data_IF_335168585681
#
_entry.id   IF_335168585681
#
_cell.length_a   1.000
_cell.length_b   1.000
_cell.length_c   1.000
_cell.angle_alpha   90.00
_cell.angle_beta   90.00
_cell.angle_gamma   90.00
#
_symmetry.space_group_name_H-M   'P 1'
#
loop_
_entity.id
_entity.type
_entity.pdbx_description
1 polymer ?
#
# COMPACT_ATOMS: atom_id res chain seq x y z
N UNK A 1 -56.96 -11.38 -29.01
CA UNK A 1 -55.93 -10.50 -28.54
C UNK A 1 -56.26 -9.92 -27.10
N UNK A 2 -55.33 -10.41 -26.49
CA UNK A 2 -55.26 -10.30 -24.78
C UNK A 2 -54.23 -9.53 -24.43
N UNK A 3 -54.66 -8.33 -23.84
CA UNK A 3 -53.90 -7.72 -22.60
C UNK A 3 -55.01 -7.67 -21.00
N UNK A 4 -54.24 -8.07 -20.30
CA UNK A 4 -53.77 -7.16 -19.43
C UNK A 4 -52.19 -7.76 -18.32
N UNK A 5 -50.94 -7.38 -18.37
CA UNK A 5 -51.21 -6.49 -17.25
C UNK A 5 -49.79 -5.76 -16.78
N UNK A 6 -49.18 -4.85 -17.06
CA UNK A 6 -48.03 -4.12 -17.37
C UNK A 6 -47.75 -4.19 -15.65
N UNK A 7 -47.09 -5.08 -14.36
CA UNK A 7 -46.66 -4.92 -13.42
C UNK A 7 -45.63 -3.70 -13.14
N UNK A 8 -46.10 -2.52 -13.24
CA UNK A 8 -44.96 -1.59 -12.79
C UNK A 8 -44.95 -1.22 -11.24
N UNK A 9 -44.40 -1.83 -10.91
CA UNK A 9 -44.41 -2.18 -9.02
C UNK A 9 -42.43 -1.27 -9.53
N UNK A 10 -43.32 0.06 -9.30
CA UNK A 10 -42.02 1.29 -8.94
C UNK A 10 -41.81 0.99 -7.52
N UNK A 11 -40.23 0.88 -7.13
CA UNK A 11 -39.32 0.62 -5.86
C UNK A 11 -39.11 2.09 -5.70
N UNK A 12 -39.91 2.63 -5.28
CA UNK A 12 -39.75 4.02 -4.13
C UNK A 12 -40.64 4.00 -2.69
N UNK A 13 -40.10 2.75 -2.36
CA UNK A 13 -40.20 3.64 -0.60
C UNK A 13 -38.82 3.86 0.23
N UNK A 14 -38.14 4.77 -0.36
CA UNK A 14 -36.74 5.12 0.75
C UNK A 14 -37.47 5.57 2.05
N UNK A 15 -37.76 5.10 2.93
CA UNK A 15 -37.79 5.19 4.25
C UNK A 15 -36.87 6.87 4.49
N UNK A 16 -37.88 7.73 5.25
CA UNK A 16 -37.86 9.33 5.19
C UNK A 16 -36.45 9.29 6.05
N UNK A 17 -35.35 9.89 5.85
CA UNK A 17 -34.17 10.15 6.29
C UNK A 17 -33.73 10.69 7.52
N UNK A 18 -33.49 9.96 8.24
CA UNK A 18 -32.88 10.00 10.03
C UNK A 18 -32.12 11.07 9.92
N UNK A 19 -32.35 12.04 9.88
CA UNK A 19 -31.06 13.80 10.47
C UNK A 19 -30.78 13.27 11.53
N UNK A 20 -29.17 13.06 12.07
CA UNK A 20 -28.34 12.82 12.62
C UNK A 20 -28.03 14.19 13.02
N UNK A 21 -28.18 14.52 14.24
CA UNK A 21 -28.00 16.16 14.66
C UNK A 21 -26.44 15.86 15.65
N UNK A 22 -26.16 15.20 15.75
CA UNK A 22 -24.81 14.12 16.49
C UNK A 22 -23.92 14.71 15.65
N UNK A 23 -22.91 15.64 16.27
CA UNK A 23 -21.41 15.52 15.09
C UNK A 23 -21.04 14.38 15.37
N UNK A 24 -20.46 13.89 14.27
CA UNK A 24 -19.22 12.67 13.92
C UNK A 24 -18.47 12.47 15.03
N UNK A 25 -18.58 11.68 16.18
CA UNK A 25 -17.03 11.10 16.88
C UNK A 25 -16.47 11.11 16.50
N UNK A 26 -14.94 12.31 15.74
CA UNK A 26 -13.73 11.83 15.38
C UNK A 26 -13.14 10.97 16.46
N UNK A 27 -12.48 10.39 16.64
CA UNK A 27 -11.59 9.83 17.64
C UNK A 27 -10.17 10.89 17.39
N UNK A 28 -9.60 11.14 18.35
CA UNK A 28 -8.43 11.77 17.89
C UNK A 28 -7.12 10.92 17.61
N UNK A 29 -6.55 10.76 16.51
CA UNK A 29 -5.80 10.45 16.32
C UNK A 29 -4.21 11.46 16.43
N UNK A 30 -4.38 11.85 17.33
CA UNK A 30 -2.85 12.04 17.93
C UNK A 30 -1.47 11.15 17.43
N UNK A 31 -0.90 10.92 16.72
CA UNK A 31 0.43 10.30 16.62
C UNK A 31 1.04 10.30 18.40
N UNK A 32 1.34 9.60 18.55
CA UNK A 32 2.63 10.01 19.88
C UNK A 32 3.68 10.17 19.13
N UNK A 33 4.58 11.26 19.58
CA UNK A 33 5.29 12.01 19.42
C UNK A 33 6.44 10.86 19.99
N UNK A 34 6.90 10.33 19.63
CA UNK A 34 7.60 9.13 19.95
C UNK A 34 8.38 7.84 19.01
N UNK A 35 7.24 7.52 18.52
CA UNK A 35 6.88 6.43 17.22
C UNK A 35 8.92 6.39 16.54
N UNK A 36 9.97 6.58 16.92
CA UNK A 36 10.77 6.19 15.68
C UNK A 36 11.18 4.70 16.37
N UNK A 37 10.27 4.29 16.10
CA UNK A 37 10.00 2.74 15.49
C UNK A 37 11.76 1.97 15.13
N UNK A 38 12.51 2.76 15.65
CA UNK A 38 13.49 1.37 15.11
C UNK A 38 12.85 -0.28 15.58
N UNK A 39 12.10 -0.63 14.75
CA UNK A 39 11.62 -2.02 15.01
C UNK A 39 13.12 -2.41 14.75
N UNK A 40 13.87 -3.32 15.60
CA UNK A 40 15.13 -4.29 15.80
C UNK A 40 14.04 -5.15 14.47
N UNK A 41 14.33 -5.19 13.53
CA UNK A 41 13.94 -6.58 12.45
C UNK A 41 14.65 -7.30 12.60
N UNK A 42 13.98 -8.48 12.88
CA UNK A 42 14.73 -9.66 13.43
C UNK A 42 16.07 -10.39 12.52
N UNK A 43 16.93 -10.30 12.96
CA UNK A 43 18.45 -10.42 12.24
C UNK A 43 18.13 -11.84 11.18
N UNK A 44 17.74 -11.32 10.04
CA UNK A 44 17.88 -12.32 8.56
C UNK A 44 16.24 -11.59 8.10
N UNK A 45 15.22 -10.83 8.62
CA UNK A 45 14.70 -10.02 7.51
C UNK A 45 14.93 -8.85 7.19
N UNK A 46 14.96 -9.06 5.50
CA UNK A 46 14.77 -7.15 5.52
C UNK A 46 14.40 -6.31 5.91
N UNK A 47 14.60 -5.07 5.78
CA UNK A 47 13.73 -4.27 6.66
C UNK A 47 12.65 -3.75 5.53
N UNK A 48 11.36 -3.36 6.42
CA UNK A 48 10.52 -2.50 5.25
C UNK A 48 11.00 -1.72 4.08
N UNK A 49 11.81 -0.69 4.86
CA UNK A 49 12.67 0.39 4.05
C UNK A 49 13.48 -0.62 2.56
N UNK A 50 14.41 -1.33 3.26
CA UNK A 50 15.38 -2.52 2.01
C UNK A 50 13.92 -2.84 1.08
N UNK A 51 12.87 -3.75 1.90
CA UNK A 51 11.66 -3.85 0.56
C UNK A 51 11.49 -3.51 -0.64
N UNK A 52 10.90 -2.02 0.42
CA UNK A 52 10.45 -0.75 -0.63
C UNK A 52 11.95 -0.59 -1.80
N UNK A 53 13.25 -0.15 -1.69
CA UNK A 53 13.81 0.03 -2.07
C UNK A 53 14.09 -0.98 -3.15
N UNK A 54 14.10 -2.19 -2.90
CA UNK A 54 15.00 -3.53 -4.11
C UNK A 54 13.84 -3.69 -4.54
N UNK A 55 12.04 -3.35 -4.80
CA UNK A 55 11.24 -3.33 -5.53
C UNK A 55 11.20 -2.32 -6.20
N UNK A 56 11.38 -0.87 -6.18
CA UNK A 56 12.06 0.53 -6.96
C UNK A 56 13.28 -0.45 -7.76
N UNK A 57 14.37 -0.75 -7.17
CA UNK A 57 15.32 -1.30 -8.07
C UNK A 57 15.19 -2.94 -9.41
N UNK A 58 13.65 -3.26 -9.02
CA UNK A 58 13.26 -4.53 -10.01
C UNK A 58 12.68 -3.32 -10.93
N UNK A 59 12.23 -2.75 -10.63
CA UNK A 59 10.79 -1.74 -11.43
C UNK A 59 11.68 -1.11 -12.16
N UNK A 60 12.59 -0.24 -11.84
CA UNK A 60 13.60 0.48 -12.98
C UNK A 60 14.11 -0.45 -13.67
N UNK A 61 14.88 -0.98 -12.68
CA UNK A 61 15.93 -2.05 -13.74
C UNK A 61 14.93 -2.74 -14.92
N UNK A 62 13.70 -3.13 -15.02
CA UNK A 62 12.85 -3.40 -16.09
C UNK A 62 12.40 -2.48 -17.06
N UNK A 63 12.23 -1.38 -16.77
CA UNK A 63 11.64 -0.23 -17.53
C UNK A 63 12.92 0.05 -17.85
N UNK A 64 14.29 0.63 -17.32
CA UNK A 64 15.10 0.79 -18.03
C UNK A 64 16.10 -0.08 -18.88
N UNK A 65 15.48 -1.25 -18.93
CA UNK A 65 16.64 -2.78 -19.18
C UNK A 65 17.61 -2.61 -19.00
N UNK A 66 17.86 -2.61 -17.40
CA UNK A 66 19.03 -2.80 -17.07
C UNK A 66 19.06 -3.98 -16.03
N UNK A 67 19.53 -5.28 -16.47
CA UNK A 67 19.80 -6.40 -15.52
C UNK A 67 20.31 -5.85 -14.21
N UNK A 68 21.36 -5.48 -14.48
CA UNK A 68 22.32 -4.99 -13.17
C UNK A 68 21.55 -4.58 -12.20
N UNK A 69 20.79 -3.50 -12.01
CA UNK A 69 19.89 -2.79 -11.31
C UNK A 69 18.84 -3.86 -11.24
N UNK A 70 18.28 -4.37 -11.49
CA UNK A 70 16.94 -5.09 -11.51
C UNK A 70 18.01 -6.70 -10.43
N UNK A 71 18.71 -7.40 -10.79
CA UNK A 71 19.43 -8.41 -10.04
C UNK A 71 19.58 -7.85 -8.71
N UNK A 72 20.38 -6.20 -8.60
CA UNK A 72 20.62 -5.67 -7.59
C UNK A 72 19.30 -5.76 -5.96
N UNK A 73 18.01 -5.09 -7.12
CA UNK A 73 16.73 -5.46 -6.09
C UNK A 73 16.80 -7.12 -5.54
N UNK A 74 16.86 -7.74 -6.32
CA UNK A 74 16.73 -9.44 -6.11
C UNK A 74 17.32 -9.62 -4.72
N UNK A 75 18.78 -9.19 -5.21
CA UNK A 75 20.05 -9.84 -3.80
C UNK A 75 19.44 -8.91 -2.35
N UNK A 76 18.55 -7.52 -2.91
CA UNK A 76 18.07 -7.12 -1.58
C UNK A 76 17.28 -7.53 -1.17
N UNK A 77 16.30 -8.42 -1.79
CA UNK A 77 15.01 -9.29 -1.03
C UNK A 77 15.78 -10.77 -0.54
N UNK A 78 16.54 -10.85 -1.02
CA UNK A 78 17.18 -12.24 -0.63
C UNK A 78 18.18 -12.02 0.72
N UNK A 79 18.42 -10.67 1.14
CA UNK A 79 19.58 -10.06 2.01
C UNK A 79 20.66 -10.34 1.84
N UNK A 80 21.50 -10.65 0.60
CA UNK A 80 22.69 -10.89 0.12
C UNK A 80 23.37 -9.73 0.29
N UNK A 81 22.43 -8.40 0.39
CA UNK A 81 23.05 -7.07 0.24
C UNK A 81 21.90 -5.84 0.77
N UNK A 82 22.24 -4.62 1.46
CA UNK A 82 21.79 -3.86 1.83
C UNK A 82 21.88 -2.61 0.90
N UNK A 83 20.96 -1.88 1.32
CA UNK A 83 20.56 -0.53 0.74
C UNK A 83 21.86 0.12 0.77
N UNK A 84 22.38 -0.04 2.02
CA UNK A 84 23.67 1.37 2.20
C UNK A 84 25.28 0.53 0.96
N UNK A 85 24.90 -0.58 0.96
CA UNK A 85 26.11 -1.39 0.63
C UNK A 85 26.38 -1.19 -1.32
N UNK A 86 24.69 -1.25 -1.51
CA UNK A 86 24.09 -0.76 -3.13
C UNK A 86 24.60 0.71 -3.43
N UNK A 87 24.98 1.84 -2.90
CA UNK A 87 25.37 3.22 -3.50
C UNK A 87 26.25 3.52 -3.34
N UNK A 88 27.36 2.57 -2.93
CA UNK A 88 29.15 3.28 -3.09
C UNK A 88 29.32 2.90 -4.96
N UNK A 89 29.47 4.03 -5.30
CA UNK A 89 30.24 3.82 -6.57
C UNK A 89 31.92 3.12 -6.71
N UNK A 90 31.81 2.13 -7.51
CA UNK A 90 33.62 2.19 -7.60
C UNK A 90 34.16 3.40 -7.82
N UNK A 91 35.18 3.02 -7.13
CA UNK A 91 36.80 4.22 -7.78
C UNK A 91 37.32 3.52 -8.65
#
# INVERSE_FOLDING_TARGET
MSEPSSNTAKPSDFGNATVVHDAPQQAATMPEPGADEEQQEPVGQQSWKEKVVANAKITRGTLLNKPEEKELGHQILRGETTVLKSSQPDN
#
